data_IF_276881734147
#
_entry.id   IF_276881734147
#
_cell.length_a   1.000
_cell.length_b   1.000
_cell.length_c   1.000
_cell.angle_alpha   90.00
_cell.angle_beta   90.00
_cell.angle_gamma   90.00
#
_symmetry.space_group_name_H-M   'P 1'
#
loop_
_entity.id
_entity.type
_entity.pdbx_description
1 polymer ?
#
# COMPACT_ATOMS: atom_id res chain seq x y z
N UNK A 1 16.46 -5.30 -4.76
CA UNK A 1 16.28 -4.26 -4.45
C UNK A 1 15.82 -3.50 -5.79
N UNK A 2 14.70 -3.05 -5.31
CA UNK A 2 13.83 -2.24 -6.26
C UNK A 2 15.26 -0.69 -6.86
N UNK A 3 14.60 -0.78 -7.86
CA UNK A 3 15.32 0.98 -8.22
C UNK A 3 14.15 2.45 -7.60
N UNK A 4 14.91 2.75 -7.06
CA UNK A 4 14.55 4.08 -6.64
C UNK A 4 13.75 5.26 -8.15
N UNK A 5 15.22 4.70 -8.75
CA UNK A 5 14.34 5.18 -10.21
C UNK A 5 13.36 4.31 -11.21
N UNK A 6 12.65 4.03 -10.21
CA UNK A 6 11.19 2.78 -10.89
C UNK A 6 10.74 3.92 -11.54
N UNK A 7 9.83 4.36 -12.77
CA UNK A 7 9.10 5.34 -13.73
C UNK A 7 7.93 4.61 -13.49
N UNK A 8 7.36 5.46 -12.73
CA UNK A 8 5.57 5.26 -11.97
C UNK A 8 5.16 6.43 -13.04
N UNK A 9 3.99 5.95 -13.33
CA UNK A 9 2.46 6.33 -13.83
C UNK A 9 2.29 7.79 -12.48
N UNK A 10 1.98 9.28 -13.13
CA UNK A 10 1.46 10.53 -12.45
C UNK A 10 0.57 9.72 -10.84
N UNK A 11 -0.16 9.15 -11.30
CA UNK A 11 -1.46 8.59 -10.32
C UNK A 11 -0.53 7.49 -9.44
N UNK A 12 0.35 6.20 -10.24
CA UNK A 12 1.24 6.26 -8.67
C UNK A 12 1.75 6.37 -8.17
N UNK A 13 3.04 7.43 -8.33
CA UNK A 13 3.10 8.12 -7.61
C UNK A 13 2.76 9.09 -6.45
N UNK A 14 1.48 9.95 -7.12
CA UNK A 14 0.89 10.41 -6.00
C UNK A 14 0.58 9.62 -5.14
N UNK A 15 -0.33 8.50 -5.17
CA UNK A 15 -0.57 7.51 -4.44
C UNK A 15 0.32 7.23 -2.76
N UNK A 16 1.60 7.27 -3.69
CA UNK A 16 2.73 6.95 -2.90
C UNK A 16 3.16 7.89 -2.13
N UNK A 17 3.11 9.23 -2.56
CA UNK A 17 3.64 10.48 -1.32
C UNK A 17 2.45 10.60 -1.06
N UNK A 18 1.06 10.57 -1.02
CA UNK A 18 0.00 10.89 0.03
C UNK A 18 0.26 9.35 0.81
N UNK A 19 0.21 8.12 0.73
CA UNK A 19 0.50 7.27 1.60
C UNK A 19 1.45 7.42 2.59
N UNK A 20 2.48 7.90 2.11
CA UNK A 20 3.87 8.21 3.12
C UNK A 20 3.83 9.62 3.65
N UNK A 21 3.31 10.55 3.46
CA UNK A 21 2.71 11.71 3.96
C UNK A 21 1.92 11.20 5.18
N UNK A 22 0.92 10.69 4.74
CA UNK A 22 -0.64 10.42 6.04
C UNK A 22 0.94 9.43 7.28
N UNK A 23 1.43 8.51 6.50
CA UNK A 23 2.14 7.58 7.84
C UNK A 23 3.09 8.72 8.77
N UNK A 24 3.76 9.62 7.57
CA UNK A 24 4.40 10.27 8.55
C UNK A 24 3.75 11.50 9.86
N UNK A 25 2.56 12.26 9.00
CA UNK A 25 1.53 13.14 10.05
C UNK A 25 1.25 11.98 11.37
N UNK A 26 0.59 10.85 10.71
CA UNK A 26 0.11 10.03 12.08
C UNK A 26 1.11 9.49 12.84
N UNK A 27 2.42 9.37 12.45
CA UNK A 27 3.52 9.18 13.29
C UNK A 27 3.91 10.23 14.03
N UNK A 28 3.80 11.39 14.01
CA UNK A 28 4.63 12.38 14.42
C UNK A 28 3.09 13.28 15.23
N UNK A 29 2.03 13.03 14.89
CA UNK A 29 1.40 13.28 15.37
C UNK A 29 1.43 12.53 17.22
N UNK A 30 1.63 11.35 16.96
CA UNK A 30 1.65 10.52 18.08
C UNK A 30 3.08 10.61 19.02
N UNK A 31 4.03 11.72 18.68
CA UNK A 31 5.34 11.71 19.09
C UNK A 31 6.08 10.35 18.60
N UNK A 32 5.46 9.63 18.40
CA UNK A 32 6.58 8.40 17.67
C UNK A 32 7.79 8.60 16.94
N UNK A 33 8.79 7.72 17.43
CA UNK A 33 9.83 7.55 16.31
C UNK A 33 9.50 6.76 15.37
N UNK A 34 10.63 6.89 14.33
CA UNK A 34 10.71 6.14 13.22
C UNK A 34 11.17 4.62 13.72
N UNK A 35 11.85 4.52 14.77
CA UNK A 35 12.34 3.22 15.12
C UNK A 35 11.11 2.85 16.40
N UNK A 36 10.28 3.45 16.86
CA UNK A 36 9.21 3.18 17.51
C UNK A 36 8.17 1.82 16.40
N UNK A 37 8.12 2.80 15.54
CA UNK A 37 6.99 2.71 14.34
C UNK A 37 7.98 1.57 14.11
N UNK A 38 8.73 1.45 13.44
CA UNK A 38 9.56 0.07 13.02
C UNK A 38 9.52 -1.21 13.91
N UNK A 39 9.53 -0.80 14.64
CA UNK A 39 9.65 -2.05 16.22
C UNK A 39 8.22 -2.65 15.93
N UNK A 40 7.02 -1.66 16.03
CA UNK A 40 6.01 -2.57 16.02
C UNK A 40 5.69 -3.25 14.51
N UNK A 41 5.83 -2.57 13.64
CA UNK A 41 5.63 -3.41 12.66
C UNK A 41 6.82 -4.20 12.35
N UNK A 42 7.93 -4.77 12.91
CA UNK A 42 8.40 -5.39 12.84
C UNK A 42 9.56 -5.31 11.39
N UNK A 43 10.08 -4.53 11.23
CA UNK A 43 11.14 -3.75 10.00
C UNK A 43 12.07 -2.95 10.68
N UNK A 44 13.08 -2.22 9.86
CA UNK A 44 13.98 -1.68 10.51
C UNK A 44 13.65 -0.40 10.35
N UNK A 45 14.43 0.76 11.20
CA UNK A 45 14.22 2.29 10.69
C UNK A 45 14.64 2.60 9.16
N UNK A 46 15.24 1.67 8.57
CA UNK A 46 15.96 1.98 7.25
C UNK A 46 14.38 2.19 6.63
N UNK A 47 13.97 1.30 6.62
CA UNK A 47 12.35 0.96 6.28
C UNK A 47 11.13 1.90 5.97
N UNK A 48 10.96 2.69 7.04
CA UNK A 48 9.99 3.14 7.41
C UNK A 48 10.67 4.78 6.89
N UNK A 49 11.76 4.60 7.12
CA UNK A 49 12.27 5.94 6.31
C UNK A 49 12.14 6.29 4.95
N UNK A 50 12.34 4.94 4.29
CA UNK A 50 11.97 4.48 2.81
C UNK A 50 10.87 4.76 2.67
N UNK A 51 10.14 4.33 3.45
CA UNK A 51 8.04 4.37 3.14
C UNK A 51 7.83 5.52 3.16
N UNK A 52 8.19 6.32 4.00
CA UNK A 52 7.83 7.91 4.35
C UNK A 52 8.49 9.12 3.39
N UNK A 53 9.38 8.51 2.59
CA UNK A 53 10.36 9.07 1.75
C UNK A 53 9.37 8.79 0.20
N UNK A 54 8.34 7.84 0.37
CA UNK A 54 7.79 7.45 -0.99
C UNK A 54 7.91 6.44 -1.70
N UNK A 55 9.09 5.67 -1.22
CA UNK A 55 9.98 4.72 -2.15
C UNK A 55 9.16 3.84 -3.09
N UNK A 56 9.37 3.83 -4.05
CA UNK A 56 8.38 2.40 -5.07
C UNK A 56 8.91 1.21 -4.76
N UNK A 57 9.57 1.29 -4.34
CA UNK A 57 10.68 -0.12 -3.87
C UNK A 57 10.33 -1.10 -2.55
N UNK A 58 9.34 -0.24 -1.72
CA UNK A 58 8.88 -0.76 -0.34
C UNK A 58 7.30 -1.60 -0.57
N UNK A 59 7.86 -3.12 0.20
CA UNK A 59 7.03 -3.94 0.42
C UNK A 59 5.37 -3.29 0.89
N UNK A 60 4.46 -3.65 0.06
CA UNK A 60 3.58 -3.20 0.33
C UNK A 60 2.98 -3.76 1.31
N UNK A 61 2.83 -5.39 1.94
CA UNK A 61 2.60 -5.08 2.99
C UNK A 61 3.24 -4.57 4.35
N UNK A 62 4.60 -4.18 4.12
CA UNK A 62 4.73 -3.28 5.04
C UNK A 62 4.42 -1.88 5.32
N UNK A 63 3.81 -1.69 4.25
CA UNK A 63 3.60 -0.40 4.19
C UNK A 63 1.88 0.06 5.01
N UNK A 64 0.94 -1.43 4.50
CA UNK A 64 -0.19 -1.65 5.38
C UNK A 64 -0.06 -1.66 6.57
N UNK A 65 0.94 -2.37 7.30
CA UNK A 65 0.97 -2.73 8.45
C UNK A 65 2.03 -1.36 8.96
N UNK A 66 1.87 -0.27 8.75
CA UNK A 66 2.03 1.34 9.36
C UNK A 66 1.21 1.33 9.34
N UNK A 67 0.75 1.63 8.05
CA UNK A 67 -1.18 2.76 8.41
C UNK A 67 -2.14 1.45 9.32
N UNK A 68 -1.94 0.66 9.55
CA UNK A 68 -3.02 -0.36 10.29
C UNK A 68 -2.24 0.16 11.65
N UNK A 69 -1.16 0.49 11.98
CA UNK A 69 -0.77 0.47 13.43
C UNK A 69 -1.16 2.07 13.84
N UNK A 70 -0.87 2.76 12.65
CA UNK A 70 -1.31 4.42 13.18
C UNK A 70 -2.75 4.42 13.13
N UNK A 71 -3.99 3.19 12.67
CA UNK A 71 -5.18 3.69 12.58
C UNK A 71 -5.63 4.72 11.38
N UNK A 72 -4.43 4.28 10.00
CA UNK A 72 -5.29 5.03 8.74
C UNK A 72 -5.76 3.80 7.84
N UNK A 73 -7.11 4.23 7.60
CA UNK A 73 -7.76 3.55 6.94
C UNK A 73 -7.27 3.00 5.76
N UNK A 74 -7.28 1.68 5.68
CA UNK A 74 -7.02 1.05 4.25
C UNK A 74 -7.84 0.79 2.84
N UNK A 75 -7.29 1.55 1.68
CA UNK A 75 -8.16 1.51 0.49
C UNK A 75 -9.46 2.23 1.30
N UNK A 76 -9.20 3.28 1.98
CA UNK A 76 -10.52 3.92 2.66
C UNK A 76 -11.66 3.54 2.96
N UNK A 77 -11.07 2.20 3.59
CA UNK A 77 -12.48 1.40 4.22
C UNK A 77 -12.23 1.18 6.19
N UNK A 78 -12.98 1.38 6.66
CA UNK A 78 -13.03 0.75 7.86
C UNK A 78 -13.13 -0.74 8.23
N UNK A 79 -12.05 -0.97 8.80
CA UNK A 79 -11.63 -2.60 8.88
C UNK A 79 -12.75 -3.57 8.63
N UNK A 80 -13.86 -3.36 8.86
CA UNK A 80 -14.76 -4.16 9.32
C UNK A 80 -15.57 -4.35 8.06
N UNK A 81 -15.54 -3.03 7.53
CA UNK A 81 -16.37 -2.72 5.63
C UNK A 81 -15.13 -3.40 5.15
N UNK A 82 -13.70 -3.12 5.36
CA UNK A 82 -12.90 -4.09 4.62
C UNK A 82 -12.57 -5.15 4.52
N UNK A 83 -13.04 -6.26 5.64
CA UNK A 83 -13.00 -7.18 5.75
C UNK A 83 -14.32 -7.94 4.75
N UNK A 84 -15.23 -7.14 5.10
CA UNK A 84 -17.01 -7.52 4.48
C UNK A 84 -16.73 -7.37 2.73
N UNK A 85 -15.92 -6.45 2.15
CA UNK A 85 -15.31 -6.08 0.53
C UNK A 85 -14.37 -7.00 0.57
N UNK A 86 -13.58 -7.79 1.05
CA UNK A 86 -12.88 -8.75 0.88
C UNK A 86 -13.83 -10.08 0.06
N UNK A 87 -14.44 -10.15 1.75
CA UNK A 87 -15.36 -11.52 1.23
C UNK A 87 -15.99 -11.76 -0.45
N UNK A 88 -16.87 -10.37 -0.48
CA UNK A 88 -17.24 -9.72 -1.76
C UNK A 88 -15.83 -10.63 -3.06
N UNK A 89 -15.12 -10.24 -2.66
CA UNK A 89 -14.15 -10.25 -4.30
C UNK A 89 -13.16 -11.15 -4.00
N UNK A 90 -13.47 -12.00 -2.89
CA UNK A 90 -13.41 -13.81 -2.60
C UNK A 90 -13.71 -14.62 -3.32
N UNK A 91 -15.13 -13.66 -3.12
CA UNK A 91 -16.50 -14.96 -4.18
C UNK A 91 -16.41 -14.49 -5.40
N UNK A 92 -16.34 -13.40 -6.00
CA UNK A 92 -16.18 -13.23 -7.53
C UNK A 92 -15.31 -13.53 -7.65
N UNK A 93 -13.83 -13.77 -7.29
CA UNK A 93 -12.55 -14.37 -7.84
C UNK A 93 -12.77 -15.75 -8.11
N UNK A 94 -13.61 -16.96 -7.47
CA UNK A 94 -13.57 -18.28 -6.85
C UNK A 94 -14.49 -18.13 -8.67
N UNK A 95 -15.46 -17.47 -8.79
CA UNK A 95 -16.17 -17.51 -9.94
C UNK A 95 -15.27 -17.59 -11.62
N UNK A 96 -14.23 -16.87 -11.41
CA UNK A 96 -13.05 -16.41 -12.94
C UNK A 96 -12.70 -17.81 -13.10
N UNK A 97 -12.54 -17.95 -14.63
CA UNK A 97 -11.95 -18.96 -15.57
C UNK A 97 -10.22 -19.08 -14.31
N UNK A 98 -10.19 -20.53 -14.59
CA UNK A 98 -8.53 -20.53 -14.69
C UNK A 98 -7.42 -20.23 -15.67
N UNK A 99 -7.82 -19.67 -16.82
CA UNK A 99 -6.90 -19.12 -17.95
C UNK A 99 -7.71 -18.19 -18.38
N UNK A 100 -7.22 -17.34 -18.58
CA UNK A 100 -7.44 -15.97 -19.42
C UNK A 100 -7.15 -16.26 -20.91
N UNK A 101 -8.36 -16.05 -21.89
CA UNK A 101 -7.93 -16.30 -23.21
C UNK A 101 -7.68 -14.94 -23.64
N UNK A 102 -6.49 -14.90 -24.01
CA UNK A 102 -6.03 -13.53 -25.16
C UNK A 102 -6.97 -13.06 -26.12
N UNK A 103 -7.53 -11.86 -25.30
CA UNK A 103 -8.57 -11.30 -26.55
C UNK A 103 -7.80 -10.33 -27.92
N UNK A 104 -8.69 -10.56 -28.92
CA UNK A 104 -7.92 -10.17 -30.16
C UNK A 104 -7.90 -8.71 -29.98
N UNK A 105 -8.11 -7.77 -28.93
CA UNK A 105 -8.86 -6.06 -29.34
C UNK A 105 -7.12 -6.41 -28.03
N UNK A 106 -6.16 -5.68 -28.23
CA UNK A 106 -5.39 -5.07 -26.63
C UNK A 106 -6.30 -4.09 -26.10
N UNK A 107 -6.30 -4.81 -24.42
CA UNK A 107 -6.51 -3.90 -23.36
C UNK A 107 -5.57 -2.74 -23.84
N UNK A 108 -6.15 -1.84 -23.61
CA UNK A 108 -5.18 -0.30 -23.28
C UNK A 108 -5.43 -0.40 -21.88
N UNK A 109 -4.42 -0.24 -21.15
CA UNK A 109 -4.33 -0.18 -19.86
C UNK A 109 -3.53 1.62 -19.32
N UNK A 110 -4.31 1.99 -19.55
CA UNK A 110 -4.29 3.25 -19.60
C UNK A 110 -4.35 3.97 -17.99
N UNK A 111 -3.01 3.94 -17.13
CA UNK A 111 -3.24 4.21 -15.70
C UNK A 111 -2.96 6.15 -15.70
#
# INVERSE_FOLDING_TARGET
>A
MLDATLDLHPAARDALRFIAAQIRIERTARSMTQARLAHLVRCSPNTIRAIEGGNPGCAVGTVFACCSALGIPLLYEEADRLRERRGDVEIATALLPRRVRPGTEEVDVDF
#
